data_IF_692730837947
#
_entry.id   IF_692730837947
#
_cell.length_a   1.000
_cell.length_b   1.000
_cell.length_c   1.000
_cell.angle_alpha   90.00
_cell.angle_beta   90.00
_cell.angle_gamma   90.00
#
_symmetry.space_group_name_H-M   'P 1'
#
loop_
_entity.id
_entity.type
_entity.pdbx_description
1 polymer ?
#
# COMPACT_ATOMS: atom_id res chain seq x y z
N UNK A 1 18.91 2.87 27.56
CA UNK A 1 17.21 3.46 26.61
C UNK A 1 16.98 2.11 26.25
N UNK A 2 16.59 1.09 26.47
CA UNK A 2 15.72 0.07 26.43
C UNK A 2 14.44 -0.07 27.03
N UNK A 3 14.52 0.24 27.71
CA UNK A 3 13.56 -0.11 28.74
C UNK A 3 11.96 0.52 28.57
N UNK A 4 11.88 1.41 27.59
CA UNK A 4 10.61 1.67 26.91
C UNK A 4 10.04 1.27 25.75
N UNK A 5 10.62 0.53 24.83
CA UNK A 5 10.20 -0.85 24.50
C UNK A 5 9.75 -1.58 24.63
N UNK A 6 9.39 -2.07 26.05
CA UNK A 6 8.90 -3.42 26.62
C UNK A 6 7.64 -2.94 27.37
N UNK A 7 7.63 -1.53 27.49
CA UNK A 7 5.66 -1.02 28.16
C UNK A 7 5.31 -0.61 26.97
N UNK A 8 5.22 -0.74 25.80
CA UNK A 8 4.13 0.01 24.87
C UNK A 8 4.30 -0.80 24.05
N UNK A 9 3.82 -2.30 24.19
CA UNK A 9 2.93 -3.32 22.66
C UNK A 9 2.13 -2.48 22.27
N UNK A 10 2.52 -1.45 21.33
CA UNK A 10 1.55 -0.99 20.50
C UNK A 10 1.79 -1.48 19.17
N UNK A 11 0.19 -1.61 18.48
CA UNK A 11 0.50 -2.07 17.28
C UNK A 11 -0.18 -1.46 16.18
N UNK A 12 0.27 -0.92 15.04
CA UNK A 12 -0.09 0.00 14.06
C UNK A 12 -0.01 -0.35 12.42
N UNK A 13 -0.96 -0.37 12.03
CA UNK A 13 -1.17 -0.51 10.54
C UNK A 13 -1.27 -0.05 9.67
N UNK A 14 -0.94 0.85 9.27
CA UNK A 14 -1.22 2.11 8.36
C UNK A 14 -0.78 2.33 7.19
N UNK A 15 -0.71 1.56 6.79
CA UNK A 15 0.58 0.77 5.49
C UNK A 15 -0.02 0.37 4.57
N UNK A 16 -0.68 -0.90 4.97
CA UNK A 16 -1.50 -1.88 4.27
C UNK A 16 -2.36 -1.67 3.53
N UNK A 17 -1.76 -1.16 1.71
CA UNK A 17 -3.09 -1.10 0.90
C UNK A 17 -3.22 -2.35 0.27
N UNK A 18 -4.16 -3.21 1.55
CA UNK A 18 -4.84 -4.22 0.74
C UNK A 18 -4.72 -5.61 2.15
N UNK A 19 -5.68 -5.96 2.65
CA UNK A 19 -5.90 -6.73 3.79
C UNK A 19 -4.83 -8.26 3.68
N UNK A 20 -4.77 -8.65 4.56
CA UNK A 20 -3.68 -9.85 4.95
C UNK A 20 -2.37 -10.09 5.19
N UNK A 21 -1.54 -8.94 5.55
CA UNK A 21 -0.53 -8.38 6.03
C UNK A 21 -0.18 -8.94 7.42
N UNK A 22 -1.70 -8.49 8.34
CA UNK A 22 -1.86 -9.47 9.86
C UNK A 22 -3.12 -10.39 9.66
N UNK A 23 -2.78 -11.03 10.67
CA UNK A 23 -4.10 -11.91 11.13
C UNK A 23 -4.53 -11.51 12.27
N UNK A 24 -5.61 -11.03 11.69
CA UNK A 24 -6.83 -10.48 12.89
C UNK A 24 -7.34 -11.10 13.93
N UNK A 25 -7.56 -12.72 13.86
CA UNK A 25 -7.68 -12.99 14.82
C UNK A 25 -6.77 -13.34 15.74
N UNK A 26 -4.61 -13.33 15.11
CA UNK A 26 -4.31 -13.46 16.36
C UNK A 26 -3.96 -12.10 16.76
N UNK A 27 -3.99 -10.75 15.94
CA UNK A 27 -4.05 -10.03 16.73
C UNK A 27 -5.23 -9.99 17.89
N UNK A 28 -6.52 -9.61 18.10
CA UNK A 28 -7.28 -10.42 18.56
C UNK A 28 -7.13 -10.74 20.24
N UNK A 29 -6.16 -12.21 19.98
CA UNK A 29 -6.04 -12.65 20.70
C UNK A 29 -4.65 -12.35 21.62
N UNK A 30 -3.90 -11.66 20.99
CA UNK A 30 -2.88 -10.79 21.51
C UNK A 30 -3.36 -9.50 22.51
N UNK A 31 -4.38 -8.73 22.01
CA UNK A 31 -4.94 -7.89 22.96
C UNK A 31 -5.76 -8.16 23.84
N UNK A 32 -6.24 -9.26 24.00
CA UNK A 32 -7.05 -10.04 25.11
C UNK A 32 -6.36 -10.44 25.71
N UNK A 33 -5.35 -11.16 25.62
CA UNK A 33 -4.36 -11.95 26.32
C UNK A 33 -3.61 -10.92 27.01
N UNK A 34 -3.51 -9.44 26.98
CA UNK A 34 -2.85 -8.32 27.41
C UNK A 34 -1.07 -8.58 26.81
N UNK A 35 -0.94 -9.59 25.67
CA UNK A 35 0.39 -9.59 24.56
C UNK A 35 0.66 -7.69 24.34
N UNK A 36 -0.35 -7.42 23.90
CA UNK A 36 -0.10 -6.40 22.91
C UNK A 36 -1.72 -5.43 24.06
N UNK A 37 -0.42 -4.06 24.41
CA UNK A 37 -1.39 -3.25 25.10
C UNK A 37 -2.59 -2.47 24.26
N UNK A 38 -2.41 -1.99 23.20
CA UNK A 38 -3.27 -1.91 21.86
C UNK A 38 -2.63 -1.31 20.39
N UNK A 39 -3.93 -1.30 19.84
CA UNK A 39 -3.49 -1.65 18.73
C UNK A 39 -4.51 0.07 17.34
N UNK A 40 -4.06 0.44 16.47
CA UNK A 40 -4.09 1.09 15.76
C UNK A 40 -4.53 0.39 14.37
N UNK A 41 -5.63 0.56 13.71
CA UNK A 41 -6.26 -0.19 12.50
C UNK A 41 -6.76 1.03 11.63
N UNK A 42 -6.21 0.89 10.31
CA UNK A 42 -6.77 1.23 9.31
C UNK A 42 -7.16 0.82 8.37
N UNK A 43 -6.46 -0.73 8.23
CA UNK A 43 -6.49 -1.34 6.85
C UNK A 43 -7.30 -2.96 7.67
N UNK A 44 -8.46 -3.50 7.07
CA UNK A 44 -9.35 -4.66 6.93
C UNK A 44 -9.01 -5.53 6.20
N UNK A 45 -8.99 -7.04 6.63
CA UNK A 45 -8.95 -8.10 5.61
C UNK A 45 -10.21 -7.96 4.65
N UNK A 46 -11.27 -7.27 5.60
CA UNK A 46 -12.57 -7.12 4.97
C UNK A 46 -12.68 -5.99 4.66
N UNK A 47 -12.83 -4.87 3.69
CA UNK A 47 -13.56 -3.63 3.98
C UNK A 47 -14.94 -3.13 3.35
N UNK A 48 -15.59 -2.41 3.91
CA UNK A 48 -15.86 -2.00 5.26
C UNK A 48 -15.71 -3.45 6.28
N UNK A 49 -14.74 -3.00 7.58
CA UNK A 49 -15.64 -3.80 8.46
C UNK A 49 -16.69 -4.24 8.93
N UNK A 50 -17.46 -5.10 8.94
CA UNK A 50 -18.33 -5.47 10.01
C UNK A 50 -18.41 -4.99 10.93
N UNK A 51 -20.01 -3.76 11.54
CA UNK A 51 -20.50 -3.75 12.72
C UNK A 51 -19.87 -4.50 13.89
N UNK A 52 -20.19 -5.32 13.87
CA UNK A 52 -19.98 -6.49 14.72
C UNK A 52 -18.55 -6.95 15.23
N UNK A 53 -17.90 -6.95 14.16
CA UNK A 53 -16.02 -7.07 14.28
C UNK A 53 -15.87 -7.14 15.52
N UNK A 54 -15.01 -8.12 15.49
CA UNK A 54 -14.68 -8.40 17.38
C UNK A 54 -13.24 -7.54 18.01
N UNK A 55 -12.70 -7.05 16.90
CA UNK A 55 -11.72 -6.07 17.05
C UNK A 55 -11.89 -4.33 17.05
N UNK A 56 -13.57 -4.21 16.79
CA UNK A 56 -13.95 -2.83 17.06
C UNK A 56 -14.61 -3.03 18.07
N UNK A 57 -14.98 -3.52 19.25
CA UNK A 57 -15.50 -4.06 20.21
C UNK A 57 -14.33 -4.00 21.46
N UNK A 58 -12.82 -3.77 21.30
CA UNK A 58 -11.69 -3.79 22.14
C UNK A 58 -11.60 -2.49 22.45
N UNK A 59 -11.53 -2.04 23.53
CA UNK A 59 -11.09 -0.55 23.90
C UNK A 59 -10.44 -0.09 23.80
N UNK A 60 -8.98 -1.13 23.33
CA UNK A 60 -7.71 -0.87 23.25
C UNK A 60 -7.57 -1.07 21.65
N UNK A 61 -8.59 -0.60 20.97
CA UNK A 61 -8.48 -0.86 19.17
C UNK A 61 -8.89 0.80 19.37
N UNK A 62 -8.07 1.56 18.51
CA UNK A 62 -8.47 2.89 17.16
C UNK A 62 -8.73 2.57 16.57
N UNK A 63 -9.30 2.34 15.73
CA UNK A 63 -9.94 2.26 14.21
C UNK A 63 -10.62 3.30 13.33
N UNK A 64 -9.72 3.39 12.60
CA UNK A 64 -10.29 4.39 10.87
C UNK A 64 -10.31 4.40 9.46
N UNK A 65 -10.64 4.80 8.45
CA UNK A 65 -11.82 4.00 7.82
C UNK A 65 -10.70 4.51 6.38
N UNK A 66 -9.57 3.78 6.13
CA UNK A 66 -8.68 3.75 5.33
C UNK A 66 -7.90 4.99 5.01
N UNK A 67 -8.30 5.65 6.05
CA UNK A 67 -7.15 7.35 5.52
C UNK A 67 -6.23 7.70 5.84
N UNK A 68 -5.44 7.19 6.18
CA UNK A 68 -3.86 7.52 7.11
C UNK A 68 -2.72 7.75 5.61
N UNK A 69 -3.22 7.40 4.30
CA UNK A 69 -2.60 7.66 3.40
C UNK A 69 -3.38 8.64 3.05
N UNK A 70 -4.29 9.89 3.46
CA UNK A 70 -5.12 10.27 2.81
C UNK A 70 -4.74 11.51 3.16
N UNK A 71 -3.53 11.99 2.72
CA UNK A 71 -3.23 13.56 2.86
C UNK A 71 -3.39 14.45 1.21
N UNK A 72 -3.34 15.93 1.48
CA UNK A 72 -3.38 16.55 0.14
C UNK A 72 -2.06 16.23 -0.67
N UNK A 73 -0.73 16.14 -0.20
CA UNK A 73 0.66 16.03 -0.43
C UNK A 73 0.19 14.63 -1.18
N UNK A 74 0.36 13.26 -0.61
CA UNK A 74 -0.02 11.89 -0.91
C UNK A 74 -0.92 11.94 -2.16
N UNK A 75 -1.88 12.13 -1.79
CA UNK A 75 -3.06 12.94 -3.08
C UNK A 75 -2.37 13.10 -4.11
N UNK A 76 -1.81 14.49 -4.25
CA UNK A 76 -1.45 15.14 -5.65
C UNK A 76 -0.04 14.14 -5.77
N UNK A 77 0.92 13.90 -5.38
CA UNK A 77 1.71 12.54 -5.33
C UNK A 77 1.60 11.21 -6.02
N UNK A 78 0.30 10.63 -5.66
CA UNK A 78 -0.01 9.98 -6.15
C UNK A 78 -0.51 9.90 -7.54
N UNK A 79 -1.47 11.62 -7.81
CA UNK A 79 -1.84 10.96 -9.05
C UNK A 79 -0.85 11.92 -10.29
N UNK A 80 0.18 12.37 -9.71
CA UNK A 80 1.65 13.46 -10.49
C UNK A 80 2.37 11.91 -10.54
N UNK A 81 2.67 11.03 -10.41
CA UNK A 81 3.05 9.64 -10.31
C UNK A 81 2.45 9.03 -11.45
N UNK A 82 1.11 8.58 -11.00
CA UNK A 82 0.73 7.83 -12.14
C UNK A 82 0.54 8.32 -13.58
N UNK A 83 0.24 9.27 -13.55
CA UNK A 83 0.23 10.26 -14.74
C UNK A 83 1.49 10.64 -15.54
N UNK A 84 2.70 10.34 -14.77
CA UNK A 84 4.17 10.79 -15.18
C UNK A 84 4.52 9.46 -16.15
N UNK A 85 3.89 8.49 -14.96
CA UNK A 85 4.66 6.95 -15.13
C UNK A 85 3.55 6.73 -16.98
N UNK A 86 1.95 6.81 -17.16
CA UNK A 86 1.66 6.44 -18.41
C UNK A 86 1.90 7.39 -18.90
N UNK A 87 2.16 9.00 -19.08
CA UNK A 87 2.47 9.32 -20.19
C UNK A 87 3.57 9.19 -20.47
N UNK A 88 4.80 8.80 -19.58
CA UNK A 88 5.93 8.15 -20.02
C UNK A 88 6.08 6.70 -21.02
N UNK A 89 5.21 6.15 -20.59
CA UNK A 89 4.64 4.33 -20.92
C UNK A 89 4.42 5.01 -22.37
N UNK A 90 3.11 5.77 -22.50
CA UNK A 90 2.52 6.11 -23.86
C UNK A 90 3.62 6.91 -24.92
N UNK A 91 4.65 6.94 -24.19
CA UNK A 91 5.76 7.44 -25.57
C UNK A 91 6.59 6.49 -25.11
N UNK A 92 6.48 5.30 -25.60
CA UNK A 92 7.49 4.26 -25.78
C UNK A 92 8.60 3.64 -23.86
N UNK A 93 8.26 4.81 -23.65
CA UNK A 93 9.56 4.54 -22.15
C UNK A 93 8.87 3.52 -21.12
N UNK A 94 10.10 3.06 -20.50
CA UNK A 94 10.11 1.95 -19.67
C UNK A 94 10.01 3.20 -18.27
N UNK A 95 9.21 2.27 -17.44
CA UNK A 95 8.60 3.05 -16.39
C UNK A 95 9.74 2.67 -15.30
N UNK A 96 9.78 3.17 -14.28
CA UNK A 96 11.12 2.70 -13.19
C UNK A 96 10.48 1.78 -12.05
N UNK A 97 8.86 1.47 -11.66
CA UNK A 97 8.66 0.53 -10.94
C UNK A 97 7.51 0.12 -11.58
N UNK A 98 8.43 -0.93 -12.94
CA UNK A 98 7.63 -2.38 -13.56
C UNK A 98 7.76 -3.46 -12.84
N UNK A 99 6.58 -3.81 -11.91
CA UNK A 99 6.80 -5.12 -11.21
C UNK A 99 6.74 -6.30 -11.66
N UNK A 100 6.45 -6.21 -12.98
CA UNK A 100 6.36 -7.51 -13.83
C UNK A 100 7.16 -6.91 -15.08
N UNK A 101 8.34 -7.28 -14.90
CA UNK A 101 9.62 -6.74 -16.26
C UNK A 101 9.50 -7.47 -17.34
N UNK A 102 8.92 -8.82 -17.24
CA UNK A 102 9.16 -9.86 -18.05
C UNK A 102 8.19 -9.41 -19.97
N UNK A 103 6.96 -8.39 -19.09
CA UNK A 103 6.18 -7.90 -19.89
C UNK A 103 6.95 -6.87 -21.01
N UNK A 104 7.76 -6.19 -20.82
CA UNK A 104 8.48 -5.04 -21.29
C UNK A 104 9.04 -5.48 -22.89
N UNK A 105 9.37 -6.82 -23.41
CA UNK A 105 9.92 -6.96 -24.19
C UNK A 105 8.43 -7.36 -25.60
N UNK A 106 7.68 -8.00 -24.74
CA UNK A 106 6.03 -7.71 -25.64
C UNK A 106 5.27 -6.53 -25.89
N UNK A 107 5.58 -5.47 -24.75
CA UNK A 107 5.34 -4.39 -24.88
C UNK A 107 5.94 -3.67 -25.88
N UNK A 108 7.49 -3.77 -26.16
CA UNK A 108 7.95 -2.76 -27.06
C UNK A 108 7.45 -3.32 -28.39
N UNK A 109 7.53 -4.70 -28.45
CA UNK A 109 6.76 -5.29 -29.91
C UNK A 109 5.57 -4.21 -30.44
N UNK A 110 4.76 -4.67 -29.26
CA UNK A 110 4.05 -3.92 -30.18
C UNK A 110 3.77 -2.41 -29.80
N UNK A 111 4.34 -1.84 -29.40
CA UNK A 111 4.33 -0.21 -29.33
C UNK A 111 4.92 0.25 -30.52
N UNK A 112 6.04 -0.28 -31.55
CA UNK A 112 6.72 -0.42 -32.34
C UNK A 112 5.16 -0.57 -33.74
N UNK A 113 4.59 -1.75 -33.58
CA UNK A 113 3.48 -2.33 -34.59
C UNK A 113 2.35 -1.60 -34.74
N UNK A 114 2.02 -0.61 -33.16
CA UNK A 114 0.64 0.32 -33.59
C UNK A 114 1.42 1.96 -33.58
N UNK A 115 2.73 2.77 -33.21
CA UNK A 115 3.16 3.79 -33.09
C UNK A 115 4.41 4.18 -34.53
N UNK A 116 4.54 3.33 -35.12
CA UNK A 116 5.45 3.02 -35.90
C UNK A 116 7.31 4.00 -35.58
N UNK A 117 7.75 3.53 -33.91
CA UNK A 117 8.42 4.61 -33.46
C UNK A 117 9.42 3.68 -32.76
N UNK A 118 10.25 3.21 -32.52
CA UNK A 118 10.95 2.48 -31.69
C UNK A 118 10.42 2.68 -30.10
N UNK A 119 9.96 1.79 -29.02
CA UNK A 119 10.32 2.01 -27.86
C UNK A 119 11.43 1.83 -27.21
N UNK A 120 11.70 3.04 -26.14
CA UNK A 120 12.85 3.25 -25.23
C UNK A 120 13.70 1.75 -24.52
N UNK A 121 14.46 1.40 -24.41
CA UNK A 121 14.83 0.16 -23.41
C UNK A 121 15.30 0.88 -22.55
N UNK A 122 15.79 2.36 -22.27
CA UNK A 122 16.09 2.83 -21.04
C UNK A 122 15.10 3.29 -19.75
N UNK A 123 15.16 3.20 -18.88
CA UNK A 123 14.16 3.52 -17.97
C UNK A 123 14.08 5.32 -17.57
N UNK A 124 12.55 5.60 -17.80
CA UNK A 124 12.58 6.80 -17.19
C UNK A 124 13.34 7.11 -16.01
N UNK A 125 13.73 8.35 -16.49
CA UNK A 125 13.96 9.23 -15.24
C UNK A 125 13.13 10.27 -14.66
N UNK A 126 12.19 10.18 -13.45
CA UNK A 126 10.71 10.63 -13.05
C UNK A 126 11.04 11.24 -11.50
N UNK A 127 12.84 12.23 -11.27
CA UNK A 127 13.09 12.55 -10.45
C UNK A 127 12.24 14.11 -9.99
#
# INVERSE_FOLDING_TARGET
>A
MWYVATTLRCFSSGWSSGGGIHDEAALLDALTSGHLYGAGLDVWEKEPPPLDHPLLKQRNVVATYHTAGVTYEARRNMATFAAEQIVGILKGGRPPRLINPDVWPAYMKRFEAVMGSRAQTEVLDLD
#
